data_IF_269920879825
#
_entry.id   IF_269920879825
#
_cell.length_a   1.000
_cell.length_b   1.000
_cell.length_c   1.000
_cell.angle_alpha   90.00
_cell.angle_beta   90.00
_cell.angle_gamma   90.00
#
_symmetry.space_group_name_H-M   'P 1'
#
loop_
_entity.id
_entity.type
_entity.pdbx_description
1 polymer ?
#
# COMPACT_ATOMS: atom_id res chain seq x y z
N UNK A 1 -1.27 1.57 -92.42
CA UNK A 1 -2.00 2.33 -92.32
C UNK A 1 -3.00 2.09 -91.20
N UNK A 2 -3.18 3.04 -90.07
CA UNK A 2 -4.00 2.86 -88.61
C UNK A 2 -5.31 1.63 -88.59
N UNK A 3 -5.84 1.92 -87.32
CA UNK A 3 -5.47 2.53 -86.06
C UNK A 3 -5.61 1.27 -84.82
N UNK A 4 -5.36 1.71 -83.91
CA UNK A 4 -6.04 0.67 -82.80
C UNK A 4 -5.85 1.62 -81.43
N UNK A 5 -7.16 2.34 -80.63
CA UNK A 5 -7.31 3.35 -80.21
C UNK A 5 -7.00 2.93 -78.70
N UNK A 6 -6.37 3.41 -77.61
CA UNK A 6 -6.12 3.53 -76.28
C UNK A 6 -7.72 3.64 -75.39
N UNK A 7 -8.05 2.89 -74.64
CA UNK A 7 -9.24 3.23 -73.63
C UNK A 7 -8.67 2.46 -72.38
N UNK A 8 -8.56 3.59 -71.72
CA UNK A 8 -8.75 3.49 -70.19
C UNK A 8 -9.76 2.67 -69.36
N UNK A 9 -9.82 2.21 -68.54
CA UNK A 9 -10.35 1.63 -67.56
C UNK A 9 -10.48 2.39 -65.90
N UNK A 10 -11.91 2.54 -65.66
CA UNK A 10 -11.47 3.92 -64.76
C UNK A 10 -11.39 3.15 -63.07
N UNK A 11 -9.98 3.67 -62.61
CA UNK A 11 -9.53 3.35 -61.10
C UNK A 11 -10.43 3.92 -59.88
N UNK A 12 -11.90 3.81 -59.80
CA UNK A 12 -12.38 4.69 -58.80
C UNK A 12 -13.47 4.14 -58.02
N UNK A 13 -13.70 3.10 -57.93
CA UNK A 13 -15.12 2.66 -57.41
C UNK A 13 -15.18 1.23 -56.74
N UNK A 14 -13.67 0.59 -56.68
CA UNK A 14 -13.48 -0.76 -56.93
C UNK A 14 -12.69 -0.54 -54.92
N UNK A 15 -12.12 0.48 -55.01
CA UNK A 15 -11.01 0.48 -54.01
C UNK A 15 -12.07 0.98 -52.95
N UNK A 16 -13.10 1.38 -52.68
CA UNK A 16 -14.04 1.86 -51.41
C UNK A 16 -14.80 1.19 -51.37
N UNK A 17 -14.70 0.04 -51.82
CA UNK A 17 -15.89 -1.36 -51.34
C UNK A 17 -15.48 -2.21 -50.26
N UNK A 18 -14.25 -2.01 -51.12
CA UNK A 18 -13.03 -3.60 -50.01
C UNK A 18 -13.02 -2.76 -48.65
N UNK A 19 -12.40 -1.87 -48.95
CA UNK A 19 -11.72 -1.23 -47.00
C UNK A 19 -13.28 -1.16 -46.35
N UNK A 20 -14.41 -0.45 -46.72
CA UNK A 20 -15.42 -0.78 -45.82
C UNK A 20 -16.15 -2.13 -44.93
N UNK A 21 -15.90 -3.19 -46.12
CA UNK A 21 -15.92 -4.83 -45.60
C UNK A 21 -15.26 -5.29 -45.05
N UNK A 22 -13.47 -5.06 -44.63
CA UNK A 22 -12.65 -5.21 -43.80
C UNK A 22 -12.86 -4.61 -42.07
N UNK A 23 -13.26 -3.64 -42.31
CA UNK A 23 -13.65 -2.97 -41.12
C UNK A 23 -14.63 -3.33 -40.34
N UNK A 24 -15.81 -4.31 -41.31
CA UNK A 24 -16.93 -4.79 -40.04
C UNK A 24 -16.71 -5.77 -39.77
N UNK A 25 -15.80 -6.28 -39.87
CA UNK A 25 -15.57 -7.71 -39.32
C UNK A 25 -14.67 -7.95 -37.96
N UNK A 26 -14.08 -6.43 -37.82
CA UNK A 26 -13.16 -6.43 -36.19
C UNK A 26 -14.00 -6.30 -35.14
N UNK A 27 -15.52 -5.92 -35.26
CA UNK A 27 -15.81 -5.82 -34.23
C UNK A 27 -16.68 -6.53 -33.05
N UNK A 28 -16.43 -7.66 -33.81
CA UNK A 28 -16.55 -9.32 -32.95
C UNK A 28 -16.19 -9.72 -32.25
N UNK A 29 -15.18 -8.86 -31.32
CA UNK A 29 -14.49 -9.72 -30.02
C UNK A 29 -14.75 -8.73 -28.77
N UNK A 30 -16.00 -9.21 -28.09
CA UNK A 30 -16.38 -8.59 -26.46
C UNK A 30 -17.94 -8.87 -26.41
N UNK A 31 -18.23 -10.37 -26.57
CA UNK A 31 -19.37 -10.92 -26.06
C UNK A 31 -18.90 -11.78 -24.71
N UNK A 32 -18.63 -11.31 -23.78
CA UNK A 32 -18.15 -12.38 -22.58
C UNK A 32 -19.99 -13.36 -22.56
N UNK A 33 -19.90 -14.44 -22.79
CA UNK A 33 -20.98 -15.07 -22.79
C UNK A 33 -20.94 -15.56 -21.23
N UNK A 34 -21.85 -14.78 -20.50
CA UNK A 34 -21.45 -15.16 -18.91
C UNK A 34 -22.84 -15.90 -18.73
N UNK A 35 -22.33 -16.99 -18.18
CA UNK A 35 -23.22 -17.96 -17.91
C UNK A 35 -24.38 -17.42 -17.12
N UNK A 36 -25.94 -17.23 -17.32
CA UNK A 36 -27.18 -17.32 -16.75
C UNK A 36 -27.62 -18.31 -15.73
N UNK A 37 -26.78 -18.60 -14.94
CA UNK A 37 -27.29 -19.02 -13.43
C UNK A 37 -27.35 -17.99 -12.58
N UNK A 38 -28.71 -17.66 -12.49
CA UNK A 38 -29.15 -16.56 -11.58
C UNK A 38 -28.56 -16.90 -9.86
N UNK A 39 -28.25 -18.06 -9.46
CA UNK A 39 -28.10 -18.38 -8.47
C UNK A 39 -26.46 -18.43 -8.20
N UNK A 40 -25.20 -17.96 -9.20
CA UNK A 40 -24.21 -17.75 -9.02
C UNK A 40 -24.06 -15.96 -8.93
N UNK A 41 -24.82 -15.61 -9.61
CA UNK A 41 -25.02 -13.70 -9.95
C UNK A 41 -25.37 -13.25 -8.70
N UNK A 42 -25.98 -14.06 -7.76
CA UNK A 42 -26.68 -13.47 -6.29
C UNK A 42 -25.31 -13.75 -5.83
N UNK A 43 -24.41 -14.86 -5.48
CA UNK A 43 -23.58 -15.07 -4.71
C UNK A 43 -22.04 -14.26 -5.06
N UNK A 44 -22.20 -13.53 -6.69
CA UNK A 44 -21.05 -12.64 -6.33
C UNK A 44 -21.48 -11.43 -6.27
N UNK A 45 -22.33 -11.01 -6.35
CA UNK A 45 -22.92 -9.49 -5.66
C UNK A 45 -22.89 -9.31 -4.44
N UNK A 46 -23.11 -10.47 -3.76
CA UNK A 46 -23.20 -10.28 -1.79
C UNK A 46 -21.60 -10.39 -1.26
N UNK A 47 -20.43 -10.89 -2.34
CA UNK A 47 -19.58 -11.42 -2.05
C UNK A 47 -18.54 -10.25 -2.26
N UNK A 48 -19.58 -9.21 -3.28
CA UNK A 48 -18.72 -7.57 -3.75
C UNK A 48 -19.49 -6.72 -2.87
N UNK A 49 -20.36 -6.73 -2.44
CA UNK A 49 -20.74 -5.73 -1.94
C UNK A 49 -20.50 -6.05 -0.12
N UNK A 50 -19.51 -7.24 0.39
CA UNK A 50 -19.03 -7.58 1.79
C UNK A 50 -17.26 -7.30 1.08
N UNK A 51 -17.12 -7.31 0.35
CA UNK A 51 -15.52 -6.98 0.06
C UNK A 51 -15.21 -5.46 -0.09
N UNK A 52 -16.18 -4.84 -0.53
CA UNK A 52 -16.90 -3.11 -0.53
C UNK A 52 -16.76 -2.55 1.04
N UNK A 53 -17.73 -3.53 1.13
CA UNK A 53 -18.61 -2.75 2.91
C UNK A 53 -16.82 -2.81 4.25
N UNK A 54 -16.03 -4.13 3.99
CA UNK A 54 -15.17 -4.61 4.67
C UNK A 54 -14.06 -2.81 4.28
N UNK A 55 -13.61 -3.04 3.12
CA UNK A 55 -12.69 -1.95 2.09
C UNK A 55 -13.18 -0.60 3.03
N UNK A 56 -14.59 -0.15 3.34
CA UNK A 56 -14.77 0.87 3.78
C UNK A 56 -14.74 1.05 5.62
N UNK A 57 -15.15 0.18 6.07
CA UNK A 57 -15.13 0.09 7.30
C UNK A 57 -14.14 0.28 8.12
N UNK A 58 -12.73 -0.26 7.18
CA UNK A 58 -11.19 -0.39 7.13
C UNK A 58 -9.97 1.01 6.55
N UNK A 59 -10.88 1.42 5.80
CA UNK A 59 -10.45 2.93 5.87
C UNK A 59 -11.34 3.93 6.79
N UNK A 60 -12.36 3.74 7.14
CA UNK A 60 -12.64 4.32 8.43
C UNK A 60 -12.26 4.69 10.01
N UNK A 61 -12.06 3.15 9.84
CA UNK A 61 -11.60 3.01 11.06
C UNK A 61 -9.75 3.58 11.14
N UNK A 62 -8.95 3.25 9.73
CA UNK A 62 -8.00 3.84 9.78
C UNK A 62 -7.97 5.59 10.25
N UNK A 63 -8.89 5.84 8.87
CA UNK A 63 -8.70 7.80 9.15
C UNK A 63 -8.87 8.14 10.36
N UNK A 64 -9.82 7.31 11.26
CA UNK A 64 -10.07 7.68 12.82
C UNK A 64 -8.70 7.85 13.52
N UNK A 65 -7.81 6.28 13.57
CA UNK A 65 -6.58 6.72 13.92
C UNK A 65 -5.84 7.48 13.75
N UNK A 66 -5.53 7.97 12.28
CA UNK A 66 -4.96 9.14 11.54
C UNK A 66 -5.41 10.96 12.13
N UNK A 67 -6.30 10.58 12.41
CA UNK A 67 -6.91 11.97 13.08
C UNK A 67 -6.38 11.94 14.61
N UNK A 68 -6.38 11.10 15.38
CA UNK A 68 -6.20 10.67 16.49
C UNK A 68 -4.37 10.96 16.38
N UNK A 69 -3.79 10.26 15.71
CA UNK A 69 -2.49 10.30 15.15
C UNK A 69 -1.85 11.78 15.33
N UNK A 70 -2.44 12.56 14.24
CA UNK A 70 -2.76 14.17 13.86
C UNK A 70 -2.54 15.06 15.02
N UNK A 71 -3.84 14.68 16.03
CA UNK A 71 -3.89 15.24 17.35
C UNK A 71 -2.74 15.11 18.10
N UNK A 72 -2.09 14.00 18.43
CA UNK A 72 -1.18 13.40 19.23
C UNK A 72 0.29 13.65 18.29
N UNK A 73 0.29 14.04 17.50
CA UNK A 73 1.67 15.08 16.69
C UNK A 73 1.41 16.63 17.31
N UNK A 74 0.47 17.06 16.89
CA UNK A 74 -0.14 18.56 17.55
C UNK A 74 0.33 19.34 18.93
N UNK A 75 -0.19 17.87 19.90
CA UNK A 75 -0.34 18.11 21.42
C UNK A 75 1.02 17.10 21.85
N UNK A 76 1.50 16.93 21.60
CA UNK A 76 3.22 16.26 21.57
C UNK A 76 2.36 14.77 23.11
N UNK A 77 1.17 14.82 23.25
CA UNK A 77 0.47 13.98 24.86
C UNK A 77 0.75 11.81 24.79
N UNK A 78 1.52 11.29 25.47
CA UNK A 78 1.37 10.04 25.34
C UNK A 78 0.21 9.63 24.98
N UNK A 79 -0.52 10.26 25.72
CA UNK A 79 -2.33 8.95 25.74
C UNK A 79 -2.32 9.08 24.37
N UNK A 80 -2.69 10.35 23.91
CA UNK A 80 -3.04 10.52 22.80
C UNK A 80 -2.29 9.87 21.82
N UNK A 81 -0.82 9.19 21.40
CA UNK A 81 -0.04 8.41 21.47
C UNK A 81 -0.85 7.28 21.23
N UNK A 82 -0.98 6.49 22.36
CA UNK A 82 -1.76 5.21 22.88
C UNK A 82 -3.16 5.31 22.22
N UNK A 83 -3.75 6.02 22.50
CA UNK A 83 -5.16 6.29 21.76
C UNK A 83 -5.04 5.94 20.50
N UNK A 84 -4.50 6.47 19.46
CA UNK A 84 -4.29 6.49 18.10
C UNK A 84 -3.69 5.00 17.60
N UNK A 85 -2.40 4.24 18.70
CA UNK A 85 -2.04 3.13 18.29
C UNK A 85 -3.38 1.99 18.47
N UNK A 86 -3.66 1.98 19.56
CA UNK A 86 -4.67 0.87 20.04
C UNK A 86 -6.00 1.23 18.63
N UNK A 87 -6.23 1.95 17.74
CA UNK A 87 -7.12 2.02 16.70
C UNK A 87 -6.64 2.07 15.49
N UNK A 88 -5.36 1.94 15.06
CA UNK A 88 -4.49 1.77 13.94
C UNK A 88 -4.26 0.28 14.44
N UNK A 89 -3.89 -0.35 15.35
CA UNK A 89 -4.18 -1.67 15.55
C UNK A 89 -4.72 -2.79 15.38
N UNK A 90 -6.36 -2.38 15.88
CA UNK A 90 -7.21 -2.69 15.81
C UNK A 90 -7.82 -2.85 14.28
N UNK A 91 -7.72 -1.63 13.37
CA UNK A 91 -7.62 -1.93 12.34
C UNK A 91 -7.38 -2.81 11.58
N UNK A 92 -6.19 -3.46 11.61
CA UNK A 92 -5.13 -4.10 11.17
C UNK A 92 -5.56 -5.69 11.73
N UNK A 93 -6.15 -5.94 13.04
CA UNK A 93 -6.06 -6.83 13.39
C UNK A 93 -7.84 -7.43 13.26
N UNK A 94 -8.50 -6.19 12.54
CA UNK A 94 -9.70 -6.92 12.30
C UNK A 94 -9.96 -6.98 11.09
N UNK A 95 -8.52 -6.95 10.28
CA UNK A 95 -9.24 -6.89 8.74
C UNK A 95 -9.49 -8.66 8.30
N UNK A 96 -10.81 -8.90 7.76
CA UNK A 96 -11.25 -10.03 7.02
C UNK A 96 -10.65 -10.75 6.46
N UNK A 97 -11.17 -11.56 5.58
CA UNK A 97 -10.99 -12.70 4.34
C UNK A 97 -11.17 -11.30 3.68
N UNK A 98 -12.27 -10.70 2.85
CA UNK A 98 -12.53 -10.23 2.04
C UNK A 98 -11.54 -8.70 2.33
N UNK A 99 -10.32 -8.80 2.47
CA UNK A 99 -9.16 -7.89 2.40
C UNK A 99 -8.33 -7.60 0.95
N UNK A 100 -8.99 -8.29 0.48
CA UNK A 100 -8.31 -8.00 -1.35
C UNK A 100 -8.18 -7.15 -2.07
N UNK A 101 -9.00 -6.29 -1.50
CA UNK A 101 -9.51 -4.63 -2.19
C UNK A 101 -8.52 -4.23 -1.42
N UNK A 102 -7.94 -3.80 -0.25
CA UNK A 102 -7.25 -2.81 0.77
C UNK A 102 -5.99 -2.72 0.38
N UNK A 103 -5.24 -1.63 -0.18
CA UNK A 103 -4.14 -2.12 -0.92
C UNK A 103 -2.61 -2.62 0.42
N UNK A 104 -2.02 -3.42 0.10
CA UNK A 104 -0.65 -3.75 0.92
C UNK A 104 -0.04 -2.33 1.87
N UNK A 105 0.23 -1.57 1.05
CA UNK A 105 1.27 -0.64 1.45
C UNK A 105 0.03 0.67 1.95
N UNK A 106 -1.07 0.69 1.72
CA UNK A 106 -2.02 1.43 2.66
C UNK A 106 -2.25 0.92 4.46
N UNK A 107 -2.33 -0.54 4.13
CA UNK A 107 -2.10 -1.50 5.19
C UNK A 107 -0.92 -1.42 6.49
N UNK A 108 0.23 -1.31 5.49
CA UNK A 108 1.13 -1.41 6.23
C UNK A 108 1.61 0.08 6.89
N UNK A 109 1.42 0.77 5.93
CA UNK A 109 1.51 2.52 6.60
C UNK A 109 0.77 2.54 7.71
N UNK A 110 -0.96 2.07 7.71
CA UNK A 110 -1.55 2.18 9.16
C UNK A 110 -1.16 1.19 10.43
N UNK A 111 -0.85 0.33 10.13
CA UNK A 111 -0.10 -0.71 11.25
C UNK A 111 1.23 0.11 11.89
N UNK A 112 2.37 0.45 10.75
CA UNK A 112 3.47 1.03 11.37
C UNK A 112 3.55 2.49 12.31
N UNK A 113 2.03 3.50 12.20
CA UNK A 113 2.20 4.28 12.49
C UNK A 113 1.26 3.68 13.88
N UNK A 114 0.88 3.16 13.74
CA UNK A 114 0.40 2.43 15.49
C UNK A 114 1.93 1.74 16.50
N UNK A 115 2.57 1.21 15.70
CA UNK A 115 3.70 1.10 16.03
C UNK A 115 4.56 2.28 16.73
N UNK A 116 4.74 2.78 16.21
CA UNK A 116 5.37 4.52 16.67
C UNK A 116 4.57 4.78 17.28
N UNK A 117 3.64 5.02 17.12
CA UNK A 117 2.81 5.34 18.19
C UNK A 117 2.59 4.94 19.76
N UNK A 118 2.77 3.54 19.61
CA UNK A 118 3.17 2.52 21.04
C UNK A 118 4.58 3.06 21.46
N UNK A 119 5.29 3.00 20.81
CA UNK A 119 6.67 3.81 21.17
C UNK A 119 6.73 4.52 21.48
N UNK A 120 6.13 5.92 20.75
CA UNK A 120 6.29 8.04 21.22
C UNK A 120 5.11 7.71 22.79
N UNK A 121 4.06 6.90 22.88
CA UNK A 121 3.48 6.81 23.79
C UNK A 121 3.76 5.98 25.17
N UNK A 122 5.07 5.52 25.23
CA UNK A 122 5.81 5.23 26.37
C UNK A 122 5.78 3.24 26.54
N UNK A 123 4.53 2.90 25.39
CA UNK A 123 4.45 1.51 25.73
C UNK A 123 5.44 0.56 24.67
N UNK A 124 6.71 0.50 24.90
CA UNK A 124 7.61 -0.37 24.15
C UNK A 124 7.55 -1.09 23.77
N UNK A 125 7.25 -1.87 24.71
CA UNK A 125 6.33 -4.12 24.81
C UNK A 125 5.24 -4.08 24.07
N UNK A 126 4.33 -3.42 23.97
CA UNK A 126 3.36 -3.59 22.10
C UNK A 126 3.46 -3.08 21.07
N UNK A 127 5.04 -1.52 21.43
CA UNK A 127 5.68 -1.65 20.26
C UNK A 127 6.40 -2.72 19.57
N UNK A 128 7.11 -3.33 20.68
CA UNK A 128 7.91 -4.57 19.98
C UNK A 128 7.24 -5.73 19.76
N UNK A 129 6.24 -6.46 20.34
CA UNK A 129 5.37 -7.31 19.63
C UNK A 129 4.32 -6.90 18.68
N UNK A 130 4.36 -5.89 18.31
CA UNK A 130 3.43 -5.96 17.23
C UNK A 130 4.53 -5.04 15.87
N UNK A 131 5.92 -4.51 16.07
CA UNK A 131 6.59 -4.91 14.96
C UNK A 131 7.27 -6.10 15.03
N UNK A 132 6.60 -7.23 15.55
CA UNK A 132 7.31 -8.34 15.25
C UNK A 132 6.05 -9.10 14.55
N UNK A 133 5.27 -8.47 14.48
CA UNK A 133 3.52 -9.13 13.78
C UNK A 133 3.89 -8.57 12.48
N UNK A 134 4.76 -7.18 12.32
CA UNK A 134 4.55 -6.66 10.85
C UNK A 134 5.44 -7.14 10.03
N UNK A 135 6.74 -7.68 11.00
CA UNK A 135 7.74 -8.48 9.93
C UNK A 135 7.21 -9.74 9.38
N UNK A 136 6.36 -10.42 10.44
CA UNK A 136 5.75 -11.80 10.16
C UNK A 136 4.17 -11.65 8.70
N UNK A 137 4.00 -10.69 9.32
CA UNK A 137 2.75 -10.00 8.37
C UNK A 137 3.07 -9.41 6.73
N UNK A 138 4.54 -8.91 6.76
CA UNK A 138 4.68 -8.26 5.52
C UNK A 138 6.00 -8.62 5.36
N UNK A 139 6.60 -9.96 4.79
CA UNK A 139 8.10 -10.54 4.54
C UNK A 139 8.28 -9.56 4.03
N UNK A 140 9.84 -9.02 4.00
CA UNK A 140 11.14 -8.77 3.36
C UNK A 140 9.92 -7.66 2.81
N UNK A 141 9.34 -7.03 2.92
CA UNK A 141 8.47 -5.76 2.60
C UNK A 141 9.13 -4.52 3.73
N UNK A 142 9.95 -2.92 3.13
CA UNK A 142 9.55 -1.76 3.91
C UNK A 142 9.58 -0.72 3.47
N UNK A 143 9.08 -0.01 3.85
CA UNK A 143 8.82 1.46 2.89
C UNK A 143 9.57 2.62 3.76
N UNK A 144 9.69 3.98 2.98
CA UNK A 144 10.78 5.09 3.34
C UNK A 144 9.84 5.88 3.72
N UNK A 145 10.69 7.14 4.81
CA UNK A 145 10.14 8.07 4.92
C UNK A 145 10.69 9.50 3.52
N UNK A 146 9.54 10.00 3.67
CA UNK A 146 10.08 11.10 3.22
C UNK A 146 11.74 11.76 2.77
N UNK A 147 12.56 11.39 4.49
CA UNK A 147 13.80 11.15 4.23
C UNK A 147 14.75 10.32 3.72
N UNK A 148 13.88 9.28 2.54
CA UNK A 148 14.27 8.00 2.36
C UNK A 148 14.90 6.97 3.87
N UNK A 149 14.67 7.31 4.56
CA UNK A 149 15.28 6.21 5.93
C UNK A 149 14.42 5.23 5.74
N UNK A 150 14.58 4.44 6.15
CA UNK A 150 14.07 2.76 6.40
C UNK A 150 13.25 2.60 7.63
N UNK A 151 11.79 2.58 7.33
CA UNK A 151 10.74 2.13 8.40
C UNK A 151 11.38 1.36 9.27
N UNK A 152 11.88 -0.26 8.24
CA UNK A 152 11.99 -1.44 9.60
C UNK A 152 13.70 -1.10 10.37
N UNK A 153 14.53 -0.62 9.16
CA UNK A 153 15.70 -0.31 10.32
C UNK A 153 15.66 0.55 11.19
N UNK A 154 14.44 1.82 10.85
CA UNK A 154 14.74 2.63 12.08
C UNK A 154 13.53 2.10 13.45
N UNK A 155 12.87 1.08 12.92
CA UNK A 155 12.56 0.62 14.39
C UNK A 155 13.40 -0.93 14.38
N UNK A 156 13.97 -1.09 13.97
CA UNK A 156 14.85 -2.35 14.49
C UNK A 156 16.01 -1.46 15.82
N UNK A 157 16.59 -0.34 15.24
CA UNK A 157 17.23 0.40 15.68
C UNK A 157 16.67 1.13 17.07
N UNK A 158 15.38 2.06 17.41
CA UNK A 158 14.77 1.63 18.49
C UNK A 158 14.56 1.16 19.31
N UNK A 159 14.17 -0.15 19.05
CA UNK A 159 13.57 -1.14 19.87
C UNK A 159 14.62 -2.18 20.46
N UNK A 160 15.94 -1.94 20.03
CA UNK A 160 16.82 -2.58 20.68
C UNK A 160 17.03 -3.84 20.24
N UNK A 161 16.69 -4.32 18.46
CA UNK A 161 16.79 -5.11 17.83
C UNK A 161 17.73 -5.70 17.29
N UNK A 162 18.72 -4.57 16.93
CA UNK A 162 20.12 -4.83 16.72
C UNK A 162 20.62 -5.02 17.86
N UNK A 163 21.70 -6.32 17.72
CA UNK A 163 22.98 -6.36 18.82
C UNK A 163 23.73 -5.29 19.51
N UNK A 164 24.43 -5.39 20.24
CA UNK A 164 25.14 -4.18 20.80
C UNK A 164 26.27 -3.66 19.55
N UNK A 165 25.27 -2.43 18.43
CA UNK A 165 26.22 -1.82 17.79
C UNK A 165 27.21 -1.03 18.27
N UNK A 166 28.03 -1.11 18.10
CA UNK A 166 29.13 -0.48 17.96
C UNK A 166 28.85 1.23 16.83
N UNK A 167 29.40 1.87 17.25
CA UNK A 167 29.23 3.53 16.75
C UNK A 167 29.56 3.40 15.45
N UNK A 168 30.51 2.51 14.95
CA UNK A 168 30.65 2.88 13.53
C UNK A 168 29.32 1.54 12.48
N UNK A 169 28.65 0.70 13.47
CA UNK A 169 27.65 -0.29 12.53
C UNK A 169 26.43 0.63 12.94
N UNK A 170 25.98 1.59 14.10
CA UNK A 170 25.09 2.14 13.19
C UNK A 170 25.09 3.29 12.29
N UNK A 171 26.25 4.07 12.44
CA UNK A 171 26.41 4.88 11.61
C UNK A 171 26.30 4.58 10.00
N UNK A 172 26.03 3.05 9.70
CA UNK A 172 26.08 2.76 8.43
C UNK A 172 24.65 2.38 8.50
N UNK A 173 23.54 2.66 9.52
CA UNK A 173 22.23 2.06 8.85
C UNK A 173 21.21 2.89 7.77
N UNK A 174 20.68 2.61 7.38
CA UNK A 174 19.78 3.37 6.70
C UNK A 174 18.46 4.36 7.71
N UNK A 175 19.05 5.27 8.92
CA UNK A 175 18.19 5.93 9.59
C UNK A 175 18.48 7.27 9.08
N UNK A 176 17.68 7.84 9.76
CA UNK A 176 17.30 9.69 9.76
C UNK A 176 18.89 10.06 10.49
N UNK A 177 19.14 11.36 10.00
CA UNK A 177 20.18 11.99 10.11
C UNK A 177 19.95 12.27 11.46
N UNK A 178 19.10 13.03 11.90
CA UNK A 178 18.12 13.38 13.15
C UNK A 178 18.73 11.35 14.55
N UNK A 179 18.31 10.75 14.19
CA UNK A 179 18.40 9.34 15.03
C UNK A 179 20.02 8.94 14.92
N UNK A 180 20.67 8.96 14.02
CA UNK A 180 21.88 8.99 14.36
C UNK A 180 22.67 10.38 14.89
N UNK A 181 22.26 11.31 14.96
CA UNK A 181 23.02 12.86 15.81
C UNK A 181 22.60 12.12 17.46
N UNK A 182 21.42 11.25 17.64
CA UNK A 182 21.20 11.59 19.14
C UNK A 182 21.43 10.10 19.55
N UNK A 183 21.93 9.08 18.74
CA UNK A 183 22.56 7.49 19.16
C UNK A 183 23.67 8.04 19.46
N UNK A 184 24.58 8.87 18.46
CA UNK A 184 26.08 9.08 19.20
C UNK A 184 26.10 10.05 20.49
N UNK A 185 25.11 10.84 20.50
CA UNK A 185 24.91 11.68 21.94
C UNK A 185 24.87 10.52 23.43
N UNK A 186 23.95 9.55 22.70
CA UNK A 186 23.98 8.29 23.79
C UNK A 186 25.10 7.79 23.93
N UNK A 187 25.47 7.32 23.29
CA UNK A 187 26.83 6.35 22.90
C UNK A 187 27.79 7.52 23.88
N UNK A 188 28.22 8.90 23.62
CA UNK A 188 29.06 9.37 23.85
C UNK A 188 28.54 9.44 25.56
N UNK A 189 27.59 9.49 26.39
CA UNK A 189 27.22 9.40 27.74
C UNK A 189 27.42 8.49 28.19
N UNK A 190 27.01 6.78 27.41
CA UNK A 190 27.22 5.78 28.17
C UNK A 190 28.69 5.21 28.73
N UNK A 191 29.78 6.00 27.80
CA UNK A 191 31.06 5.43 27.44
C UNK A 191 31.75 6.44 28.17
N UNK A 192 31.03 7.33 29.17
CA UNK A 192 31.95 8.14 30.09
C UNK A 192 31.83 7.09 31.76
#
# INVERSE_FOLDING_TARGET
MSANRSTSPKIGNIARVTCVALAAIATTACMSTVPNDPLEGIGYREARFNEIAQMREYRKCRDEGLALDRKARATGSPGTYLASAKVLERCETEVGPGSSGIAREERMRAYAISIQNFFKGGDVEHSRANFDKFQKRFPKHDFYYADGSSFVVTMEALLGRNEKQSFGEFSALNVSDNLKSEMRRIMYWKNK
#
